data_IF_419909073341
#
_entry.id   IF_419909073341
#
_cell.length_a   1.000
_cell.length_b   1.000
_cell.length_c   1.000
_cell.angle_alpha   90.00
_cell.angle_beta   90.00
_cell.angle_gamma   90.00
#
_symmetry.space_group_name_H-M   'P 1'
#
loop_
_entity.id
_entity.type
_entity.pdbx_description
1 polymer ?
#
# COMPACT_ATOMS: atom_id res chain seq x y z
N UNK A 1 -7.61 8.89 45.75
CA UNK A 1 -6.47 9.48 45.43
C UNK A 1 -6.83 9.53 43.66
N UNK A 2 -7.48 10.19 43.31
CA UNK A 2 -7.43 10.31 41.66
C UNK A 2 -6.11 10.93 40.88
N UNK A 3 -5.34 10.09 40.54
CA UNK A 3 -4.59 10.61 39.32
C UNK A 3 -4.89 11.24 37.80
N UNK A 4 -5.27 12.65 38.08
CA UNK A 4 -5.56 12.84 36.45
C UNK A 4 -5.34 12.91 35.44
N UNK A 5 -6.12 11.96 34.72
CA UNK A 5 -5.67 12.48 33.00
C UNK A 5 -6.17 13.61 32.62
N UNK A 6 -5.08 14.08 32.25
CA UNK A 6 -4.93 15.43 31.29
C UNK A 6 -5.54 14.91 29.77
N UNK A 7 -6.26 15.33 30.00
CA UNK A 7 -7.49 15.06 28.29
C UNK A 7 -7.59 16.62 28.26
N UNK A 8 -6.60 16.45 26.89
CA UNK A 8 -6.79 17.96 26.05
C UNK A 8 -8.17 17.85 25.20
N UNK A 9 -8.93 19.00 25.31
CA UNK A 9 -10.08 18.79 24.29
C UNK A 9 -9.88 18.61 23.28
N UNK A 10 -10.51 17.56 22.58
CA UNK A 10 -10.09 17.97 21.14
C UNK A 10 -11.04 18.48 20.38
N UNK A 11 -10.30 19.61 19.70
CA UNK A 11 -10.98 20.95 19.52
C UNK A 11 -11.90 20.60 18.51
N UNK A 12 -12.93 20.40 18.45
CA UNK A 12 -14.02 19.66 17.28
C UNK A 12 -13.27 20.44 15.79
N UNK A 13 -13.26 19.67 14.92
CA UNK A 13 -12.77 19.64 13.85
C UNK A 13 -13.82 20.43 12.86
N UNK A 14 -13.42 21.28 12.30
CA UNK A 14 -14.51 21.52 10.99
C UNK A 14 -15.13 20.90 10.39
N UNK A 15 -16.65 20.47 10.16
CA UNK A 15 -16.88 19.51 8.91
C UNK A 15 -16.54 19.13 7.16
N UNK A 16 -15.80 20.97 7.62
CA UNK A 16 -15.40 21.33 5.96
C UNK A 16 -14.43 21.36 5.49
N UNK A 17 -13.43 20.49 6.48
CA UNK A 17 -11.80 20.70 6.25
C UNK A 17 -11.66 18.75 5.84
N UNK A 18 -11.42 18.65 4.60
CA UNK A 18 -11.06 17.56 3.92
C UNK A 18 -9.39 17.53 4.73
N UNK A 19 -8.72 16.88 5.64
CA UNK A 19 -7.88 17.43 5.92
C UNK A 19 -6.86 16.62 5.53
N UNK A 20 -6.70 16.16 3.87
CA UNK A 20 -5.87 15.46 3.11
C UNK A 20 -5.94 15.85 1.70
N UNK A 21 -5.75 16.92 1.31
CA UNK A 21 -5.16 16.65 0.22
C UNK A 21 -3.83 16.21 -0.27
N UNK A 22 -3.33 14.88 -0.99
CA UNK A 22 -2.08 15.05 -0.97
C UNK A 22 -1.02 14.40 -0.06
N UNK A 23 -1.17 13.76 1.12
CA UNK A 23 -0.83 12.98 1.88
C UNK A 23 -1.45 11.56 1.81
N UNK A 24 0.07 10.62 1.17
CA UNK A 24 -0.41 9.04 0.55
C UNK A 24 0.22 8.09 1.77
N UNK A 25 0.20 6.68 1.95
CA UNK A 25 1.05 6.13 3.11
C UNK A 25 2.09 5.96 2.05
N UNK A 26 3.43 5.84 3.40
CA UNK A 26 4.95 5.71 3.39
C UNK A 26 5.34 4.43 3.76
N UNK A 27 5.96 3.94 2.65
CA UNK A 27 6.33 2.59 3.45
C UNK A 27 7.99 3.41 4.43
N UNK A 28 8.01 3.07 5.86
CA UNK A 28 8.90 4.08 6.45
C UNK A 28 9.82 2.53 7.37
N UNK A 29 10.65 1.92 7.39
CA UNK A 29 10.56 0.73 8.02
C UNK A 29 11.52 0.91 9.17
N UNK A 30 12.25 2.28 9.59
CA UNK A 30 12.27 2.76 11.32
C UNK A 30 11.89 3.56 11.68
N UNK A 31 10.17 3.40 11.14
CA UNK A 31 9.42 4.12 12.11
C UNK A 31 8.35 3.08 12.26
N UNK A 32 7.76 2.44 11.36
CA UNK A 32 6.34 1.33 11.23
C UNK A 32 7.10 0.20 11.67
N UNK A 33 6.64 -0.52 12.37
CA UNK A 33 6.82 -2.57 12.55
C UNK A 33 6.84 -2.95 10.87
N UNK A 34 6.81 -4.11 10.63
CA UNK A 34 6.84 -5.03 9.55
C UNK A 34 5.49 -5.34 9.05
N UNK A 35 5.49 -5.05 7.75
CA UNK A 35 3.98 -5.15 7.32
C UNK A 35 3.23 -4.14 7.21
N UNK A 36 3.38 -3.28 7.62
CA UNK A 36 3.08 -1.68 7.97
C UNK A 36 3.29 -0.37 7.18
N UNK A 37 2.31 0.24 6.95
CA UNK A 37 2.85 1.72 6.39
C UNK A 37 2.51 2.68 7.42
N UNK A 38 3.02 4.05 6.87
CA UNK A 38 2.76 5.00 7.82
C UNK A 38 2.09 5.82 7.40
N UNK A 39 0.20 5.63 7.39
CA UNK A 39 -0.71 6.50 7.22
C UNK A 39 -0.93 7.83 7.37
N UNK A 40 -1.27 8.96 7.09
CA UNK A 40 -1.65 10.26 7.23
C UNK A 40 -2.47 9.84 8.40
N UNK A 41 -2.80 10.47 9.48
CA UNK A 41 -3.41 10.46 10.67
C UNK A 41 -4.76 12.03 10.19
N UNK A 42 -5.65 11.70 11.22
CA UNK A 42 -6.47 12.42 10.92
C UNK A 42 -6.54 13.86 10.89
N UNK A 43 -5.27 14.65 12.07
CA UNK A 43 -4.93 15.83 11.84
C UNK A 43 -3.96 15.95 10.68
N UNK A 44 -3.49 17.37 10.44
CA UNK A 44 -2.96 17.87 9.51
C UNK A 44 -1.17 16.97 9.82
N UNK A 45 -0.67 16.81 10.63
CA UNK A 45 0.28 17.02 10.92
C UNK A 45 0.83 15.33 11.40
N UNK A 46 -0.74 14.77 11.83
CA UNK A 46 -0.78 13.45 12.67
C UNK A 46 -0.51 12.23 11.56
N UNK A 47 0.16 10.92 12.08
CA UNK A 47 0.56 10.26 11.41
C UNK A 47 0.53 8.98 12.59
N UNK A 48 0.28 8.09 11.43
CA UNK A 48 -0.52 6.43 12.19
C UNK A 48 0.21 5.66 11.37
N UNK A 49 1.26 4.36 12.32
CA UNK A 49 1.68 3.21 11.57
C UNK A 49 -0.03 2.20 11.29
N UNK A 50 -0.29 1.72 10.53
CA UNK A 50 -1.25 0.82 10.22
C UNK A 50 -0.47 -0.23 9.41
N UNK A 51 -1.86 -1.38 8.96
CA UNK A 51 -1.65 -2.22 8.05
C UNK A 51 -1.61 -2.07 6.67
N UNK A 52 -0.68 -2.83 6.13
CA UNK A 52 -0.34 -2.18 4.64
C UNK A 52 -1.53 -2.84 3.98
N UNK A 53 -2.07 -2.89 2.64
CA UNK A 53 -3.53 -3.34 2.42
C UNK A 53 -3.21 -4.56 2.10
N UNK A 54 -4.38 -5.53 2.28
CA UNK A 54 -4.26 -7.19 2.30
C UNK A 54 -3.94 -7.50 3.70
N UNK A 55 -3.45 -6.73 4.51
CA UNK A 55 -3.14 -7.23 5.73
C UNK A 55 -4.15 -7.07 6.77
N UNK A 56 -3.58 -7.93 7.88
CA UNK A 56 -5.07 -7.95 8.99
C UNK A 56 -4.11 -7.80 10.39
N UNK A 57 -4.73 -6.48 11.38
CA UNK A 57 -3.83 -6.72 12.68
C UNK A 57 -4.24 -8.02 12.81
N UNK A 58 -3.67 -8.16 14.19
CA UNK A 58 -3.68 -9.56 15.07
C UNK A 58 -3.45 -9.53 16.38
N UNK A 59 -4.41 -8.97 17.18
CA UNK A 59 -4.46 -8.82 18.56
C UNK A 59 -3.15 -9.03 19.51
N UNK A 60 -3.50 -10.43 19.32
CA UNK A 60 -2.57 -11.73 20.14
C UNK A 60 -0.90 -11.39 19.78
N UNK A 61 -0.85 -11.28 18.66
CA UNK A 61 0.67 -10.98 18.26
C UNK A 61 1.43 -9.81 17.96
N UNK A 62 0.53 -8.52 18.40
CA UNK A 62 0.39 -7.23 17.97
C UNK A 62 1.39 -6.90 16.72
N UNK A 63 0.69 -7.76 15.45
CA UNK A 63 1.28 -7.50 14.09
C UNK A 63 0.55 -7.60 13.01
N UNK A 64 0.66 -6.77 11.68
CA UNK A 64 0.14 -7.29 10.56
C UNK A 64 0.73 -8.70 10.00
N UNK A 65 -0.50 -9.24 9.45
CA UNK A 65 -0.51 -10.60 8.83
C UNK A 65 -1.53 -10.86 7.93
N UNK A 66 -0.41 -10.93 6.13
CA UNK A 66 -1.30 -11.04 4.96
C UNK A 66 -2.72 -12.09 5.16
N UNK A 67 -4.16 -11.71 5.05
CA UNK A 67 -5.24 -12.18 4.92
C UNK A 67 -4.75 -13.46 3.99
N UNK A 68 -5.12 -14.55 4.24
CA UNK A 68 -5.01 -15.73 3.24
C UNK A 68 -4.09 -16.70 3.50
N UNK A 69 -3.02 -16.21 4.14
CA UNK A 69 -1.58 -16.75 4.56
C UNK A 69 -2.20 -17.43 5.91
N UNK A 70 -0.56 -18.17 6.17
CA UNK A 70 -0.60 -18.81 7.75
C UNK A 70 -0.69 -18.15 8.82
N UNK A 71 0.09 -16.93 8.95
CA UNK A 71 0.41 -15.52 9.64
C UNK A 71 0.68 -16.39 10.69
N UNK A 72 -0.10 -15.67 12.39
CA UNK A 72 0.37 -17.04 13.56
C UNK A 72 -0.53 -18.19 13.70
N UNK A 73 -1.62 -18.20 12.81
CA UNK A 73 -2.34 -19.50 12.73
C UNK A 73 -1.27 -20.93 12.80
N UNK A 74 -2.19 -21.58 13.54
CA UNK A 74 -1.32 -23.25 12.95
C UNK A 74 -1.31 -23.69 11.97
N UNK A 75 -0.48 -24.80 12.03
CA UNK A 75 -0.23 -25.22 10.28
C UNK A 75 -1.45 -25.87 9.54
N UNK A 76 -1.88 -25.96 8.49
CA UNK A 76 -3.01 -26.04 7.42
C UNK A 76 -3.76 -24.57 8.06
N UNK A 77 -4.21 -23.80 8.26
CA UNK A 77 -5.15 -22.92 8.81
C UNK A 77 -4.08 -21.68 8.00
N UNK A 78 -5.13 -20.62 7.79
CA UNK A 78 -4.85 -19.36 7.35
C UNK A 78 -5.80 -18.24 8.30
N UNK A 79 -5.08 -17.09 8.12
CA UNK A 79 -5.96 -16.12 8.72
C UNK A 79 -6.90 -15.19 7.68
N UNK A 80 -8.37 -14.78 8.38
CA UNK A 80 -9.60 -14.78 7.44
C UNK A 80 -9.87 -13.24 8.53
N UNK A 81 -10.23 -12.09 8.05
CA UNK A 81 -11.39 -11.40 8.79
C UNK A 81 -13.04 -11.89 7.98
N UNK A 82 -13.70 -12.03 9.14
CA UNK A 82 -15.22 -12.75 8.81
C UNK A 82 -16.12 -11.58 8.52
N UNK A 83 -16.88 -11.34 8.06
CA UNK A 83 -17.39 -10.07 7.54
C UNK A 83 -18.39 -9.47 8.75
N UNK A 84 -18.76 -10.72 9.67
CA UNK A 84 -19.52 -9.84 10.98
C UNK A 84 -18.51 -9.43 12.01
N UNK A 85 -17.45 -9.64 11.81
CA UNK A 85 -16.05 -9.16 12.96
C UNK A 85 -14.81 -8.39 12.51
N UNK A 86 -14.70 -7.33 13.45
CA UNK A 86 -13.44 -6.78 13.55
C UNK A 86 -12.36 -7.32 13.82
N UNK A 87 -12.24 -8.62 14.29
CA UNK A 87 -10.99 -9.42 15.47
C UNK A 87 -10.83 -10.63 13.54
N UNK A 88 -10.21 -11.22 13.22
CA UNK A 88 -9.32 -11.79 12.35
C UNK A 88 -9.42 -13.41 13.35
N UNK A 89 -9.79 -14.56 12.66
CA UNK A 89 -9.79 -15.84 12.90
C UNK A 89 -8.81 -16.65 12.13
N UNK A 90 -8.68 -17.48 12.51
CA UNK A 90 -7.77 -19.00 11.58
C UNK A 90 -9.10 -20.06 11.71
N UNK A 91 -8.91 -20.39 10.01
CA UNK A 91 -9.62 -20.96 9.51
C UNK A 91 -8.85 -21.93 8.93
N UNK A 92 -9.37 -23.51 8.27
CA UNK A 92 -8.93 -24.53 8.19
C UNK A 92 -8.61 -23.84 6.10
N UNK A 93 -7.30 -23.66 5.83
CA UNK A 93 -6.96 -23.56 4.03
C UNK A 93 -7.40 -25.15 3.95
N UNK A 94 -8.62 -25.16 2.98
CA UNK A 94 -8.63 -26.16 2.14
C UNK A 94 -7.67 -26.73 1.16
N UNK A 95 -6.67 -25.90 0.72
CA UNK A 95 -6.20 -26.52 0.15
C UNK A 95 -4.56 -27.20 0.80
N UNK A 96 -4.91 -27.07 2.03
CA UNK A 96 -3.82 -27.72 3.12
C UNK A 96 -2.02 -26.88 2.75
N UNK A 97 -1.61 -26.27 1.72
CA UNK A 97 -0.28 -25.72 1.39
C UNK A 97 -0.51 -24.62 1.99
N UNK A 98 0.89 -23.81 2.24
CA UNK A 98 1.25 -22.41 2.41
C UNK A 98 1.10 -21.40 1.12
N UNK A 99 0.68 -20.96 0.82
CA UNK A 99 0.49 -19.92 -0.33
C UNK A 99 -0.71 -20.28 -0.94
N UNK A 100 -1.22 -21.34 -1.36
CA UNK A 100 -2.28 -21.56 -2.18
C UNK A 100 -4.03 -21.49 -1.34
N UNK A 101 -4.32 -20.93 -2.04
CA UNK A 101 -6.11 -20.48 -1.72
C UNK A 101 -6.95 -21.33 -2.83
N UNK A 102 -7.84 -21.26 -2.48
CA UNK A 102 -9.26 -21.71 -3.06
C UNK A 102 -9.84 -20.57 -4.00
N UNK A 103 -9.63 -20.90 -5.06
CA UNK A 103 -9.86 -19.54 -6.42
C UNK A 103 -11.13 -20.73 -7.25
N UNK A 104 -12.21 -20.59 -7.63
CA UNK A 104 -12.81 -21.23 -8.28
C UNK A 104 -12.94 -22.91 -8.09
N UNK A 105 -13.03 -23.25 -7.48
CA UNK A 105 -12.92 -24.69 -6.77
C UNK A 105 -11.46 -25.40 -6.86
N UNK A 106 -10.65 -24.35 -7.72
CA UNK A 106 -9.04 -25.24 -7.23
C UNK A 106 -7.93 -24.23 -6.50
N UNK A 107 -7.24 -25.01 -6.42
CA UNK A 107 -5.94 -24.62 -5.17
C UNK A 107 -4.62 -23.57 -6.10
N UNK A 108 -5.00 -22.51 -6.32
CA UNK A 108 -3.81 -21.87 -6.75
C UNK A 108 -3.30 -21.23 -6.14
N UNK A 109 -1.85 -20.98 -6.52
CA UNK A 109 -0.81 -19.92 -5.59
C UNK A 109 -0.95 -18.63 -5.60
N UNK A 110 -1.31 -18.02 -4.19
CA UNK A 110 -1.31 -16.50 -4.31
C UNK A 110 -0.25 -15.70 -4.43
N UNK A 111 -0.74 -14.74 -5.62
CA UNK A 111 0.65 -14.43 -6.27
C UNK A 111 0.79 -14.20 -7.78
N UNK A 112 0.31 -15.79 -8.19
CA UNK A 112 -0.33 -15.87 -9.50
C UNK A 112 -0.83 -15.50 -10.66
N UNK A 113 0.08 -15.61 -11.64
CA UNK A 113 -0.83 -14.36 -13.03
C UNK A 113 -1.57 -15.26 -13.66
N UNK A 114 -1.22 -16.60 -13.43
CA UNK A 114 -2.27 -17.87 -14.46
C UNK A 114 -3.73 -17.66 -14.17
N UNK A 115 -4.23 -17.62 -13.02
CA UNK A 115 -5.44 -18.11 -12.71
C UNK A 115 -6.65 -16.21 -13.88
N UNK A 116 -6.22 -15.62 -13.27
CA UNK A 116 -5.99 -14.12 -14.06
C UNK A 116 -6.17 -14.26 -14.97
N UNK A 117 -5.69 -15.09 -16.34
CA UNK A 117 -5.32 -14.62 -17.59
C UNK A 117 -4.71 -14.02 -18.19
N UNK A 118 -4.62 -13.36 -19.09
CA UNK A 118 -3.60 -12.38 -19.87
C UNK A 118 -4.79 -11.08 -20.51
N UNK A 119 -4.54 -10.95 -18.77
CA UNK A 119 -5.36 -8.88 -18.86
C UNK A 119 -4.13 -8.32 -19.36
N UNK A 120 -4.85 -6.52 -19.72
CA UNK A 120 -3.93 -5.52 -19.85
C UNK A 120 -4.65 -4.50 -18.49
N UNK A 121 -4.35 -3.91 -17.50
CA UNK A 121 -4.09 -4.06 -16.53
C UNK A 121 -3.36 -5.97 -16.39
N UNK A 122 -2.22 -6.68 -16.23
CA UNK A 122 -1.77 -7.54 -15.37
C UNK A 122 -2.18 -7.53 -14.49
N UNK A 123 -2.98 -8.52 -13.56
CA UNK A 123 -3.87 -9.01 -12.95
C UNK A 123 -3.04 -9.90 -12.14
N UNK A 124 -2.76 -10.30 -11.01
CA UNK A 124 -2.30 -11.42 -10.29
C UNK A 124 -3.67 -11.82 -9.12
N UNK A 125 -3.61 -13.00 -8.86
CA UNK A 125 -4.40 -13.47 -8.03
C UNK A 125 -3.92 -13.41 -6.75
N UNK A 126 -4.74 -12.06 -5.67
CA UNK A 126 -4.20 -11.41 -4.57
C UNK A 126 -5.26 -11.25 -3.76
N UNK A 127 -5.05 -10.49 -2.20
CA UNK A 127 -6.01 -10.10 -1.31
C UNK A 127 -6.25 -9.06 -2.10
N UNK A 128 -7.86 -8.73 -2.24
CA UNK A 128 -8.43 -7.62 -2.34
C UNK A 128 -8.33 -6.49 -1.53
N UNK A 129 -8.21 -5.24 -1.64
CA UNK A 129 -7.55 -4.43 0.36
C UNK A 129 -8.99 -3.92 0.72
N UNK A 130 -10.02 -3.88 -0.39
CA UNK A 130 -11.22 -3.46 0.21
C UNK A 130 -11.56 -3.85 0.74
N UNK A 131 -12.23 -5.46 -0.11
CA UNK A 131 -13.20 -6.67 0.22
C UNK A 131 -12.45 -7.71 1.12
N UNK A 132 -11.19 -7.68 1.63
CA UNK A 132 -10.47 -8.74 2.15
C UNK A 132 -10.61 -10.07 1.48
N UNK A 133 -10.82 -10.32 0.47
CA UNK A 133 -11.19 -11.30 -0.51
C UNK A 133 -10.19 -11.82 -1.92
N UNK A 134 -9.77 -13.31 -1.61
CA UNK A 134 -9.26 -13.32 -2.77
C UNK A 134 -9.79 -12.96 -4.14
N UNK A 135 -8.62 -12.70 -5.16
CA UNK A 135 -9.44 -11.59 -6.34
C UNK A 135 -8.69 -11.58 -6.88
N UNK A 136 -9.03 -11.41 -8.39
CA UNK A 136 -7.55 -10.72 -9.47
C UNK A 136 -7.26 -9.36 -9.09
N UNK A 137 -6.36 -9.09 -8.73
CA UNK A 137 -5.53 -7.47 -8.61
C UNK A 137 -5.01 -6.95 -9.56
N UNK A 138 -5.14 -6.02 -10.33
CA UNK A 138 -4.19 -5.23 -11.05
C UNK A 138 -2.81 -5.45 -10.54
N UNK A 139 -2.08 -5.42 -10.84
CA UNK A 139 -0.77 -5.07 -9.96
C UNK A 139 0.10 -3.69 -10.06
N UNK A 140 -0.59 -2.54 -10.81
CA UNK A 140 -0.58 -1.11 -11.39
C UNK A 140 -1.33 -0.45 -10.70
N UNK A 141 -1.64 0.51 -10.06
CA UNK A 141 -2.41 1.44 -9.68
C UNK A 141 -2.45 2.46 -11.06
N UNK A 142 -3.01 3.10 -11.32
CA UNK A 142 -3.59 3.83 -12.18
C UNK A 142 -2.71 4.95 -11.72
N UNK A 143 -1.79 5.34 -12.63
CA UNK A 143 -0.54 6.18 -12.53
C UNK A 143 -1.38 7.05 -13.30
N UNK A 144 -2.10 8.02 -12.63
CA UNK A 144 -1.99 9.32 -13.25
C UNK A 144 -0.49 9.45 -13.08
N UNK A 145 0.41 9.90 -14.23
CA UNK A 145 1.33 10.20 -14.77
C UNK A 145 1.38 11.88 -13.68
N UNK A 146 2.03 11.94 -12.66
CA UNK A 146 2.18 12.89 -11.69
C UNK A 146 3.29 13.76 -12.47
N UNK A 147 3.73 13.53 -13.96
CA UNK A 147 4.49 13.93 -15.09
C UNK A 147 3.21 14.32 -16.56
N UNK A 148 1.78 14.40 -15.73
CA UNK A 148 1.08 15.00 -16.48
C UNK A 148 0.70 16.57 -16.24
N UNK A 149 1.32 17.74 -16.15
CA UNK A 149 1.34 18.57 -16.47
C UNK A 149 2.29 19.89 -15.80
N UNK A 150 3.72 20.06 -16.77
CA UNK A 150 4.28 20.84 -16.61
C UNK A 150 4.99 20.81 -17.70
N UNK A 151 4.38 21.33 -18.80
CA UNK A 151 5.11 22.05 -20.50
C UNK A 151 6.17 21.38 -20.27
N UNK A 152 6.75 20.11 -20.90
CA UNK A 152 8.18 19.77 -21.27
C UNK A 152 8.60 20.68 -22.47
N UNK A 153 9.00 21.89 -22.15
CA UNK A 153 9.64 22.37 -22.92
C UNK A 153 10.93 21.98 -23.99
N UNK A 154 10.56 21.46 -25.12
CA UNK A 154 11.55 20.75 -25.83
C UNK A 154 12.81 20.73 -25.51
N UNK A 155 13.41 19.68 -25.08
CA UNK A 155 15.08 19.46 -24.78
C UNK A 155 15.93 19.81 -26.34
N UNK A 156 16.12 21.17 -25.81
CA UNK A 156 17.02 21.68 -26.64
C UNK A 156 18.06 21.11 -26.57
N UNK A 157 18.36 20.10 -27.48
CA UNK A 157 19.57 18.65 -27.89
C UNK A 157 20.83 20.10 -28.17
N UNK A 158 21.58 20.52 -27.58
CA UNK A 158 22.89 21.25 -27.41
C UNK A 158 23.10 20.81 -28.99
N UNK A 159 23.98 21.72 -30.09
CA UNK A 159 24.79 21.27 -30.80
C UNK A 159 26.59 20.53 -30.28
N UNK A 160 26.75 19.34 -30.98
CA UNK A 160 28.45 18.90 -30.95
C UNK A 160 29.17 20.10 -30.11
N UNK A 161 29.88 19.88 -29.36
CA UNK A 161 30.81 21.05 -28.60
C UNK A 161 30.30 21.77 -27.92
N UNK A 162 28.71 22.06 -27.39
CA UNK A 162 28.56 22.80 -26.54
C UNK A 162 27.80 22.18 -25.31
N UNK A 163 27.87 22.95 -24.18
CA UNK A 163 28.01 22.71 -22.66
C UNK A 163 26.60 23.17 -22.41
N UNK A 164 25.51 22.38 -21.78
CA UNK A 164 24.24 23.47 -21.20
C UNK A 164 24.65 24.10 -19.71
N UNK A 165 24.12 25.42 -19.73
CA UNK A 165 24.38 26.24 -18.21
C UNK A 165 22.69 25.79 -17.90
N UNK A 166 23.47 25.89 -16.31
CA UNK A 166 22.46 26.42 -15.28
C UNK A 166 20.88 26.88 -15.33
N UNK A 167 20.85 27.99 -16.73
CA UNK A 167 20.08 28.91 -17.32
C UNK A 167 19.11 28.06 -18.48
N UNK A 168 19.57 26.56 -18.73
CA UNK A 168 19.13 26.14 -19.53
C UNK A 168 19.90 26.44 -21.27
N UNK A 169 20.66 27.45 -21.30
CA UNK A 169 20.97 27.61 -22.30
C UNK A 169 22.31 27.31 -22.91
N UNK A 170 22.42 26.77 -24.39
CA UNK A 170 24.00 25.90 -25.05
C UNK A 170 25.02 26.93 -25.02
N UNK A 171 25.84 26.87 -24.01
CA UNK A 171 27.18 27.66 -24.19
C UNK A 171 28.42 26.60 -24.97
N UNK A 172 29.35 27.60 -25.52
CA UNK A 172 30.58 26.52 -26.12
C UNK A 172 31.89 26.84 -25.44
N UNK A 173 31.73 25.23 -25.56
CA UNK A 173 32.76 24.13 -24.25
C UNK A 173 34.41 24.97 -24.53
N UNK A 174 35.25 25.32 -23.76
CA UNK A 174 36.52 25.91 -23.88
C UNK A 174 37.35 24.68 -24.57
N UNK A 175 37.37 25.94 -26.03
CA UNK A 175 38.27 24.95 -26.90
C UNK A 175 39.56 24.35 -26.71
N UNK A 176 40.28 22.96 -26.59
CA UNK A 176 41.27 22.74 -26.64
C UNK A 176 42.12 22.89 -27.28
#
# INVERSE_FOLDING_TARGET
MDRGSIGFPESEENPNFENKPNRQPVFLPSMCPTNELYYPGDQQYDWICDCRPGYLYHPATDACWLAYQRGPCPKGQYLVLPKTSVIPVCEINPCIGDNLVMWHEKCETLGSFTPCGKTYPASALWVNATTITIDCVKIYMEIEPRFSQDNIGEQVLCPPGCKRSIKSQCVPGPRS
#
